data_IF_764101836929
#
_entry.id   IF_764101836929
#
_cell.length_a   1.000
_cell.length_b   1.000
_cell.length_c   1.000
_cell.angle_alpha   90.00
_cell.angle_beta   90.00
_cell.angle_gamma   90.00
#
_symmetry.space_group_name_H-M   'P 1'
#
loop_
_entity.id
_entity.type
_entity.pdbx_description
1 polymer ?
#
# COMPACT_ATOMS: atom_id res chain seq x y z
N UNK A 1 26.77 20.44 -3.35
CA UNK A 1 26.49 19.71 -1.88
C UNK A 1 26.01 21.00 -1.01
N UNK A 2 25.05 21.06 -0.22
CA UNK A 2 24.65 21.72 0.46
C UNK A 2 24.48 22.52 1.92
N UNK A 3 26.30 21.67 2.52
CA UNK A 3 26.52 22.05 3.65
C UNK A 3 25.46 21.62 4.82
N UNK A 4 24.77 20.21 4.88
CA UNK A 4 23.75 19.80 5.69
C UNK A 4 24.52 18.91 6.69
N UNK A 5 24.60 18.84 8.00
CA UNK A 5 25.44 18.77 8.64
C UNK A 5 24.89 17.25 8.90
N UNK A 6 25.37 16.06 8.73
CA UNK A 6 25.30 14.25 8.70
C UNK A 6 24.09 14.29 10.14
N UNK A 7 23.28 13.64 9.59
CA UNK A 7 22.05 13.03 10.66
C UNK A 7 22.37 12.06 11.24
N UNK A 8 22.71 11.97 13.00
CA UNK A 8 23.82 11.11 13.68
C UNK A 8 22.16 10.74 14.05
N UNK A 9 21.92 9.21 14.43
CA UNK A 9 21.05 8.93 15.42
C UNK A 9 21.46 7.44 15.70
N UNK A 10 20.84 6.46 16.43
CA UNK A 10 21.01 4.72 16.88
C UNK A 10 19.80 4.19 15.82
N UNK A 11 20.36 3.21 16.04
CA UNK A 11 19.44 2.14 15.40
C UNK A 11 18.16 1.95 15.93
N UNK A 12 17.67 2.09 17.01
CA UNK A 12 16.58 2.45 17.93
C UNK A 12 15.89 3.47 17.65
N UNK A 13 16.31 4.68 17.66
CA UNK A 13 16.25 6.07 17.54
C UNK A 13 15.45 5.77 16.05
N UNK A 14 16.46 5.19 15.01
CA UNK A 14 15.93 5.30 13.57
C UNK A 14 14.50 4.45 13.43
N UNK A 15 14.13 3.28 14.41
CA UNK A 15 13.07 2.09 14.61
C UNK A 15 12.11 2.83 15.12
N UNK A 16 12.31 4.01 16.19
CA UNK A 16 11.59 4.89 16.79
C UNK A 16 10.30 5.95 16.07
N UNK A 17 11.27 6.45 15.15
CA UNK A 17 10.88 8.00 14.43
C UNK A 17 9.93 7.58 13.72
N UNK A 18 9.40 6.49 13.24
CA UNK A 18 8.02 6.06 12.93
C UNK A 18 7.25 5.98 13.87
N UNK A 19 6.14 6.44 14.50
CA UNK A 19 5.39 6.85 15.40
C UNK A 19 4.12 5.61 14.98
N UNK A 20 4.11 4.72 15.65
CA UNK A 20 2.85 3.28 15.75
C UNK A 20 1.64 4.17 15.73
N UNK A 21 0.78 4.00 14.63
CA UNK A 21 -0.35 4.34 14.40
C UNK A 21 -1.24 3.42 14.20
N UNK A 22 -1.26 1.95 14.77
CA UNK A 22 -2.11 0.95 14.63
C UNK A 22 -2.29 0.30 12.56
N UNK A 23 -3.24 -0.25 12.36
CA UNK A 23 -3.19 -0.34 10.92
C UNK A 23 -3.86 0.41 10.05
N UNK A 24 -3.72 0.10 9.17
CA UNK A 24 -4.22 1.24 7.88
C UNK A 24 -5.38 0.71 7.87
N UNK A 25 -6.38 1.79 8.14
CA UNK A 25 -7.74 1.58 7.95
C UNK A 25 -8.06 1.03 6.28
N UNK A 26 -9.21 0.45 6.12
CA UNK A 26 -10.00 -0.33 5.12
C UNK A 26 -11.31 0.76 5.11
N UNK A 27 -11.50 1.86 4.17
CA UNK A 27 -12.65 2.52 4.18
C UNK A 27 -13.80 1.25 3.58
N UNK A 28 -15.16 2.14 3.76
CA UNK A 28 -16.37 1.27 3.47
C UNK A 28 -16.49 1.72 1.58
N UNK A 29 -16.56 0.35 0.74
CA UNK A 29 -16.47 0.40 -0.83
C UNK A 29 -17.06 1.39 -1.54
N UNK A 30 -18.73 1.81 -0.19
CA UNK A 30 -19.48 3.08 -1.29
C UNK A 30 -18.89 4.13 -0.67
N UNK A 31 -19.41 4.66 1.08
CA UNK A 31 -19.74 5.58 1.37
C UNK A 31 -17.91 6.43 1.79
N UNK A 32 -16.86 5.35 1.63
CA UNK A 32 -15.57 5.93 2.01
C UNK A 32 -15.16 6.12 3.31
N UNK A 33 -16.20 6.09 4.37
CA UNK A 33 -16.14 6.38 5.44
C UNK A 33 -14.84 5.48 6.55
N UNK A 34 -14.71 5.33 7.53
CA UNK A 34 -13.78 4.53 7.97
C UNK A 34 -14.39 3.97 9.38
N UNK A 35 -14.16 2.37 9.76
CA UNK A 35 -14.41 2.14 11.04
C UNK A 35 -14.49 3.06 12.40
N UNK A 36 -13.63 3.77 12.05
CA UNK A 36 -13.18 4.92 13.28
C UNK A 36 -14.80 6.32 13.38
N UNK A 37 -14.43 6.41 11.85
CA UNK A 37 -15.41 7.69 12.38
C UNK A 37 -17.27 7.09 12.24
N UNK A 38 -17.17 6.15 12.49
CA UNK A 38 -18.08 5.02 12.54
C UNK A 38 -18.22 4.60 14.31
N UNK A 39 -17.38 4.64 14.93
CA UNK A 39 -17.23 4.10 16.20
C UNK A 39 -17.10 2.36 16.22
N UNK A 40 -16.73 1.69 14.84
CA UNK A 40 -16.88 0.49 15.19
C UNK A 40 -15.34 -0.11 14.79
N UNK A 41 -14.50 -1.30 14.93
CA UNK A 41 -13.34 -2.00 14.73
C UNK A 41 -13.24 -1.96 13.21
N UNK A 42 -14.05 -2.66 12.76
CA UNK A 42 -14.00 -3.06 11.62
C UNK A 42 -15.25 -3.12 10.45
N UNK A 43 -15.35 -3.02 9.42
CA UNK A 43 -16.85 -3.17 8.73
C UNK A 43 -16.14 -4.44 8.30
N UNK A 44 -18.07 -5.39 7.57
CA UNK A 44 -18.15 -6.19 7.57
C UNK A 44 -17.45 -6.61 5.64
N UNK A 45 -16.57 -7.85 5.38
CA UNK A 45 -16.56 -8.02 4.28
C UNK A 45 -17.39 -8.71 3.36
N UNK A 46 -17.20 -8.61 2.07
CA UNK A 46 -18.70 -9.02 1.01
C UNK A 46 -18.10 -10.58 1.75
N UNK A 47 -19.02 -11.30 1.27
CA UNK A 47 -19.18 -12.74 1.79
C UNK A 47 -18.33 -13.56 0.55
N UNK A 48 -18.67 -12.58 -0.87
CA UNK A 48 -18.23 -13.98 -2.09
C UNK A 48 -16.70 -13.65 -2.06
N UNK A 49 -16.13 -12.14 -1.72
CA UNK A 49 -15.08 -12.10 -2.29
C UNK A 49 -14.26 -12.25 -1.09
N UNK A 50 -14.51 -11.68 -0.29
CA UNK A 50 -13.91 -11.45 1.32
C UNK A 50 -13.15 -10.09 1.33
N UNK A 51 -12.79 -9.43 -0.05
CA UNK A 51 -11.54 -8.26 -0.34
C UNK A 51 -12.50 -7.06 0.21
N UNK A 52 -13.83 -6.92 -0.26
CA UNK A 52 -13.89 -5.31 0.17
C UNK A 52 -14.70 -5.33 1.12
N UNK A 53 -15.22 -4.50 1.93
CA UNK A 53 -15.12 -3.86 3.20
C UNK A 53 -17.01 -2.91 3.01
N UNK A 54 -17.86 -2.97 3.81
CA UNK A 54 -18.45 -2.44 3.60
C UNK A 54 -19.26 -2.03 5.14
N UNK A 55 -19.56 -0.62 5.47
CA UNK A 55 -20.65 -0.16 6.89
C UNK A 55 -21.96 -0.80 7.16
N UNK A 56 -22.64 -1.18 6.31
CA UNK A 56 -23.64 -1.49 6.35
C UNK A 56 -24.04 -2.58 4.95
N UNK A 57 -25.05 -3.08 4.92
CA UNK A 57 -25.77 -4.03 3.63
C UNK A 57 -26.29 -3.39 2.74
N UNK A 58 -26.99 -1.75 2.89
CA UNK A 58 -27.14 -1.23 2.31
C UNK A 58 -26.31 -0.16 1.14
N UNK A 59 -25.04 -0.30 1.41
CA UNK A 59 -23.56 0.14 1.33
C UNK A 59 -23.44 -0.91 -0.18
N UNK A 60 -23.01 -2.00 0.76
CA UNK A 60 -22.87 -3.33 -0.09
C UNK A 60 -23.50 -3.56 -1.16
N UNK A 61 -25.32 -3.24 -1.22
CA UNK A 61 -26.15 -3.21 -2.04
C UNK A 61 -26.35 -2.39 -3.17
N UNK A 62 -26.08 -0.99 -2.69
CA UNK A 62 -25.69 0.15 -3.76
C UNK A 62 -24.64 -0.12 -4.33
N UNK A 63 -23.42 -0.44 -3.83
CA UNK A 63 -21.92 -0.41 -4.85
C UNK A 63 -21.93 -2.06 -5.79
N UNK A 64 -22.92 -2.84 -5.37
CA UNK A 64 -23.05 -3.96 -6.04
C UNK A 64 -23.11 -3.80 -7.75
N UNK A 65 -23.59 -3.17 -8.25
CA UNK A 65 -23.47 -2.76 -9.34
C UNK A 65 -22.42 -2.70 -10.08
N UNK A 66 -21.36 -1.83 -9.43
CA UNK A 66 -19.67 -1.34 -9.57
C UNK A 66 -19.53 -1.98 -9.06
N UNK A 67 -19.07 -3.39 -7.89
CA UNK A 67 -18.42 -4.07 -7.40
C UNK A 67 -18.36 -5.56 -8.23
N UNK A 68 -19.32 -6.09 -8.34
CA UNK A 68 -20.47 -7.28 -9.15
C UNK A 68 -19.11 -8.05 -10.17
N UNK A 69 -18.43 -7.05 -10.81
CA UNK A 69 -17.33 -7.77 -12.03
C UNK A 69 -16.26 -7.96 -11.47
N UNK A 70 -15.48 -6.60 -10.47
CA UNK A 70 -14.19 -7.08 -9.48
C UNK A 70 -14.42 -7.91 -8.18
N UNK A 71 -15.59 -8.79 -7.65
CA UNK A 71 -15.61 -10.02 -6.91
C UNK A 71 -16.04 -11.16 -8.06
N UNK A 72 -16.37 -11.10 -9.06
CA UNK A 72 -16.49 -12.58 -9.77
C UNK A 72 -14.66 -12.40 -10.31
N UNK A 73 -14.33 -11.32 -10.45
CA UNK A 73 -12.61 -11.41 -11.16
C UNK A 73 -11.93 -12.04 -10.26
N UNK A 74 -12.13 -11.50 -8.93
CA UNK A 74 -10.95 -12.08 -7.25
C UNK A 74 -11.45 -13.68 -7.25
N UNK A 75 -12.78 -13.91 -7.03
CA UNK A 75 -13.13 -15.47 -7.45
C UNK A 75 -12.35 -16.13 -8.05
N UNK A 76 -12.39 -16.06 -9.13
CA UNK A 76 -11.82 -16.82 -9.92
C UNK A 76 -10.75 -16.58 -10.21
N UNK A 77 -10.07 -15.95 -9.39
CA UNK A 77 -8.49 -15.97 -9.58
C UNK A 77 -7.87 -16.80 -9.04
N UNK A 78 -8.62 -16.77 -7.25
CA UNK A 78 -8.62 -17.47 -5.97
C UNK A 78 -8.40 -19.14 -6.98
N UNK A 79 -9.10 -19.40 -7.62
CA UNK A 79 -8.87 -20.93 -8.14
C UNK A 79 -8.34 -21.38 -9.05
N UNK A 80 -7.46 -20.12 -10.07
CA UNK A 80 -6.52 -20.34 -10.49
C UNK A 80 -5.52 -20.35 -10.15
N UNK A 81 -5.03 -19.47 -9.11
CA UNK A 81 -4.23 -19.23 -8.05
C UNK A 81 -3.52 -21.35 -7.68
N UNK A 82 -4.68 -21.09 -6.79
CA UNK A 82 -4.42 -22.60 -6.48
C UNK A 82 -3.70 -23.85 -7.53
N UNK A 83 -4.47 -23.56 -8.75
CA UNK A 83 -3.76 -24.70 -10.05
C UNK A 83 -2.43 -24.30 -10.42
N UNK A 84 -2.20 -22.90 -10.60
CA UNK A 84 -0.56 -22.48 -11.19
C UNK A 84 0.19 -22.76 -9.57
N UNK A 85 -0.05 -22.66 -8.51
CA UNK A 85 0.85 -23.40 -7.16
C UNK A 85 1.06 -24.22 -7.82
N UNK A 86 0.20 -25.46 -8.05
CA UNK A 86 0.43 -27.03 -8.43
C UNK A 86 1.54 -27.32 -9.65
N UNK A 87 1.34 -26.13 -10.47
CA UNK A 87 1.74 -26.79 -11.86
C UNK A 87 3.23 -25.89 -11.87
N UNK A 88 3.28 -24.46 -11.17
CA UNK A 88 5.06 -24.59 -11.08
C UNK A 88 5.33 -25.13 -9.97
N UNK A 89 5.15 -25.69 -8.47
CA UNK A 89 5.52 -26.84 -8.02
C UNK A 89 6.40 -28.18 -8.95
N UNK A 90 5.19 -28.82 -9.70
CA UNK A 90 5.30 -29.57 -10.49
C UNK A 90 6.60 -29.18 -11.35
N UNK A 91 6.57 -28.39 -12.04
CA UNK A 91 7.56 -27.82 -12.92
C UNK A 91 8.88 -27.41 -12.60
N UNK A 92 8.99 -27.37 -11.01
CA UNK A 92 10.03 -26.77 -9.94
C UNK A 92 10.16 -25.37 -10.66
N UNK A 93 9.30 -24.89 -10.95
CA UNK A 93 8.97 -22.88 -11.14
C UNK A 93 8.67 -22.29 -10.21
N UNK A 94 9.40 -20.89 -9.74
CA UNK A 94 9.13 -20.35 -8.83
C UNK A 94 7.62 -19.77 -8.91
N UNK A 95 7.03 -19.58 -7.64
CA UNK A 95 5.51 -19.50 -8.00
C UNK A 95 5.30 -17.71 -6.55
N UNK A 96 4.77 -16.89 -6.80
CA UNK A 96 4.48 -15.82 -5.97
C UNK A 96 3.23 -15.60 -6.63
N UNK A 97 2.90 -14.32 -5.68
CA UNK A 97 1.05 -14.05 -5.89
C UNK A 97 1.45 -12.52 -5.31
N UNK A 98 0.41 -11.89 -5.52
CA UNK A 98 0.27 -10.38 -5.34
C UNK A 98 0.04 -10.40 -3.42
N UNK A 99 -0.84 -11.88 -2.95
CA UNK A 99 -0.74 -11.96 -1.48
C UNK A 99 0.36 -12.01 -0.79
N UNK A 100 1.69 -11.80 -1.73
CA UNK A 100 2.77 -11.92 -0.64
C UNK A 100 3.16 -10.43 -0.15
N UNK A 101 2.63 -9.82 -1.09
CA UNK A 101 3.34 -8.28 -1.08
C UNK A 101 2.14 -7.49 -0.37
N UNK A 102 0.83 -7.58 -0.78
CA UNK A 102 -0.66 -7.87 0.54
C UNK A 102 0.21 -7.59 1.93
N UNK A 103 0.51 -9.27 2.17
CA UNK A 103 0.58 -9.49 3.16
C UNK A 103 1.48 -8.68 4.17
N UNK A 104 2.69 -8.84 3.51
CA UNK A 104 3.99 -7.84 3.52
C UNK A 104 3.89 -6.20 4.03
N UNK A 105 3.28 -5.94 3.41
CA UNK A 105 2.71 -4.34 3.52
C UNK A 105 1.88 -4.10 4.65
N UNK A 106 0.95 -4.92 4.96
CA UNK A 106 -0.48 -5.06 6.08
C UNK A 106 0.47 -5.47 7.28
N UNK A 107 1.70 -6.39 7.65
CA UNK A 107 2.38 -5.99 8.86
C UNK A 107 3.45 -4.97 8.62
N UNK A 108 3.95 -4.27 7.81
CA UNK A 108 4.37 -3.05 8.28
C UNK A 108 3.64 -1.66 8.04
N UNK A 109 2.12 -1.54 8.52
CA UNK A 109 1.36 -0.79 8.18
C UNK A 109 1.70 0.31 8.31
N UNK A 110 2.28 0.78 9.69
CA UNK A 110 3.10 1.62 10.68
C UNK A 110 3.94 2.94 9.40
N UNK A 111 5.12 1.98 9.00
CA UNK A 111 6.11 2.26 7.82
C UNK A 111 5.70 2.68 6.32
N UNK A 112 4.58 2.08 5.88
CA UNK A 112 3.93 2.30 5.06
C UNK A 112 3.11 3.75 5.05
N UNK A 113 2.10 3.94 5.83
CA UNK A 113 1.27 4.74 6.31
C UNK A 113 2.34 5.89 6.69
N UNK A 114 3.29 5.99 7.12
CA UNK A 114 4.30 7.36 7.27
C UNK A 114 5.07 7.76 5.90
N UNK A 115 5.66 6.49 5.28
CA UNK A 115 5.76 6.59 3.75
C UNK A 115 4.61 7.69 3.04
N UNK A 116 3.47 6.83 2.83
CA UNK A 116 2.59 7.42 2.27
C UNK A 116 1.90 9.16 2.37
N UNK A 117 2.13 9.16 3.84
CA UNK A 117 1.51 10.64 4.44
C UNK A 117 2.56 11.69 4.05
N UNK A 118 3.77 10.95 4.24
CA UNK A 118 5.12 12.27 3.60
C UNK A 118 4.94 12.69 2.13
N UNK A 119 5.25 11.38 1.58
CA UNK A 119 4.94 11.27 0.03
C UNK A 119 3.89 12.00 -0.88
N UNK A 120 2.75 11.78 -0.68
CA UNK A 120 1.52 12.44 -0.87
C UNK A 120 1.11 13.68 -0.09
N UNK A 121 2.55 14.35 0.80
CA UNK A 121 2.47 15.62 1.40
C UNK A 121 1.04 15.60 2.22
N UNK A 122 0.42 15.18 2.55
CA UNK A 122 -1.01 14.73 3.34
C UNK A 122 -0.96 15.83 4.46
N UNK A 123 0.21 16.20 5.23
CA UNK A 123 0.34 16.74 6.12
C UNK A 123 0.39 18.55 5.37
N UNK A 124 0.17 19.07 4.13
CA UNK A 124 -0.30 20.16 3.56
C UNK A 124 -1.90 20.26 3.94
N UNK A 125 -3.11 19.36 4.62
CA UNK A 125 -4.25 19.61 4.05
C UNK A 125 -5.00 19.08 2.99
N UNK A 126 -6.10 18.92 3.06
CA UNK A 126 -7.14 18.51 1.99
C UNK A 126 -6.99 19.02 0.45
N UNK A 127 -6.73 20.28 1.20
CA UNK A 127 -6.15 20.95 -0.66
C UNK A 127 -5.07 21.38 -1.06
N UNK A 128 -3.96 20.84 -0.39
CA UNK A 128 -2.45 21.30 -0.62
C UNK A 128 -1.99 19.67 -1.35
N UNK A 129 -2.45 19.32 -0.29
CA UNK A 129 -1.93 17.56 -0.72
C UNK A 129 -2.23 17.22 -1.99
N UNK A 130 -1.44 15.79 -2.18
CA UNK A 130 -1.23 15.07 -3.40
C UNK A 130 -2.31 14.31 -4.05
N UNK A 131 -3.12 13.87 -2.45
CA UNK A 131 -4.54 12.69 -2.66
C UNK A 131 -5.13 12.40 -3.96
N UNK A 132 -5.35 14.11 -4.02
CA UNK A 132 -6.33 14.41 -5.61
C UNK A 132 -6.00 14.10 -6.14
N UNK A 133 -4.25 13.83 -6.81
CA UNK A 133 -3.60 13.95 -8.66
C UNK A 133 -2.27 13.20 -8.65
N UNK A 134 -2.38 12.41 -7.15
CA UNK A 134 -1.03 11.18 -7.23
C UNK A 134 -1.05 10.00 -6.70
N UNK A 135 -0.35 8.91 -7.36
CA UNK A 135 -0.27 7.68 -6.68
C UNK A 135 1.03 7.58 -5.74
N UNK A 136 0.87 7.08 -4.27
CA UNK A 136 2.10 6.55 -3.77
C UNK A 136 2.15 4.83 -4.58
N UNK A 137 3.87 4.99 -5.13
CA UNK A 137 4.33 3.71 -6.21
C UNK A 137 5.19 3.25 -5.33
N UNK A 138 5.23 2.16 -4.14
CA UNK A 138 6.11 1.99 -3.98
C UNK A 138 6.76 0.23 -4.69
N UNK A 139 7.87 0.66 -4.72
CA UNK A 139 8.65 -0.47 -5.64
C UNK A 139 9.49 -1.25 -4.58
N UNK A 140 9.08 -2.73 -4.86
CA UNK A 140 9.36 -3.62 -3.80
C UNK A 140 10.49 -5.03 -4.76
N UNK A 141 11.18 -5.70 -3.32
CA UNK A 141 10.91 -7.21 -4.36
C UNK A 141 10.67 -8.10 -3.64
N UNK A 142 10.10 -9.33 -4.07
CA UNK A 142 9.86 -10.31 -3.69
C UNK A 142 11.19 -11.44 -3.53
N UNK A 143 11.31 -12.19 -2.29
CA UNK A 143 12.35 -12.86 -2.21
C UNK A 143 12.32 -14.25 -3.64
N UNK A 144 13.77 -14.51 -4.09
CA UNK A 144 14.16 -14.98 -5.22
C UNK A 144 13.79 -16.79 -4.64
N UNK A 145 14.36 -17.18 -3.59
CA UNK A 145 14.20 -17.92 -2.88
C UNK A 145 13.12 -18.75 -2.51
N UNK A 146 12.36 -17.45 -1.62
CA UNK A 146 11.39 -17.87 -0.86
C UNK A 146 10.47 -17.17 -0.97
N UNK A 147 9.77 -17.13 -2.39
CA UNK A 147 8.64 -15.91 -2.84
C UNK A 147 7.56 -15.88 -1.98
N UNK A 148 7.02 -16.73 -1.51
CA UNK A 148 5.89 -17.02 -0.48
C UNK A 148 6.03 -16.43 0.62
N UNK A 149 7.19 -16.17 1.29
CA UNK A 149 8.00 -15.63 2.35
C UNK A 149 7.54 -13.91 2.58
N UNK A 150 5.97 -13.14 3.25
CA UNK A 150 5.81 -11.99 3.29
C UNK A 150 7.31 -11.31 4.01
N UNK A 151 7.94 -12.08 4.98
CA UNK A 151 8.99 -11.37 6.15
C UNK A 151 9.88 -11.18 5.12
N UNK A 152 10.45 -11.41 3.85
CA UNK A 152 11.51 -11.20 3.10
C UNK A 152 11.39 -10.65 2.20
N UNK A 153 10.05 -9.83 1.70
CA UNK A 153 9.92 -8.84 0.83
C UNK A 153 10.65 -7.68 1.08
N UNK A 154 11.86 -6.89 0.38
CA UNK A 154 12.77 -6.16 0.33
C UNK A 154 12.01 -4.70 -0.14
N UNK A 155 12.14 -3.73 0.76
CA UNK A 155 11.67 -1.98 0.10
C UNK A 155 12.69 -1.29 -0.59
N UNK A 156 12.63 -1.17 -2.10
CA UNK A 156 13.60 0.00 -2.25
C UNK A 156 13.28 1.62 -2.58
N UNK A 157 12.18 2.00 -2.67
CA UNK A 157 11.36 3.07 -2.58
C UNK A 157 10.17 3.78 -2.83
N UNK A 158 10.15 4.44 -2.97
CA UNK A 158 8.36 5.00 -2.57
C UNK A 158 8.60 6.37 -3.53
N UNK A 159 7.95 6.66 -4.70
CA UNK A 159 7.28 7.91 -5.71
C UNK A 159 6.14 8.29 -5.28
N UNK A 160 5.91 9.56 -5.53
CA UNK A 160 4.16 10.24 -6.12
C UNK A 160 4.33 10.37 -7.19
N UNK A 161 3.58 9.41 -7.96
CA UNK A 161 3.34 9.71 -9.44
C UNK A 161 2.13 10.29 -10.12
N UNK A 162 1.66 11.13 -11.10
CA UNK A 162 0.72 11.33 -11.16
C UNK A 162 -0.54 10.34 -11.97
N UNK A 163 -1.63 10.74 -11.57
CA UNK A 163 -2.39 9.46 -11.76
C UNK A 163 -2.08 9.19 -13.49
N UNK A 164 -1.97 10.11 -14.69
CA UNK A 164 -1.93 9.83 -15.80
C UNK A 164 -0.52 9.52 -16.29
N UNK A 165 0.15 9.70 -15.67
CA UNK A 165 1.45 9.27 -15.97
C UNK A 165 2.04 7.54 -15.39
N UNK A 166 1.32 7.25 -13.87
CA UNK A 166 1.04 6.22 -13.52
C UNK A 166 0.15 5.17 -14.42
N UNK A 167 -0.70 5.38 -15.36
CA UNK A 167 -1.86 4.95 -15.85
C UNK A 167 -0.92 4.36 -17.11
N UNK A 168 -0.27 5.62 -17.30
CA UNK A 168 1.13 4.78 -18.54
C UNK A 168 1.88 4.30 -18.21
N UNK A 169 3.12 3.97 -17.05
CA UNK A 169 4.07 3.36 -16.77
C UNK A 169 4.00 1.86 -16.83
N UNK A 170 2.61 1.88 -15.73
CA UNK A 170 2.42 0.76 -14.80
C UNK A 170 1.02 0.04 -15.87
N UNK A 171 0.95 0.57 -17.09
CA UNK A 171 0.51 -0.34 -17.88
C UNK A 171 -1.10 -0.16 -17.03
N UNK A 172 -1.42 0.45 -16.69
CA UNK A 172 -3.02 -0.33 -16.17
C UNK A 172 -4.51 -0.23 -16.63
N UNK A 173 -5.06 -1.18 -16.74
CA UNK A 173 -6.07 -1.35 -17.32
C UNK A 173 -6.87 -0.69 -16.94
N UNK A 174 -8.58 -0.75 -17.73
CA UNK A 174 -9.08 0.53 -17.30
C UNK A 174 -9.87 0.54 -16.19
N UNK A 175 -10.15 -0.69 -16.08
CA UNK A 175 -11.21 -0.65 -14.55
C UNK A 175 -10.46 -0.43 -13.29
N UNK A 176 -8.79 -0.44 -13.25
CA UNK A 176 -8.42 -0.30 -11.76
C UNK A 176 -7.71 1.46 -12.10
N UNK A 177 -7.60 1.68 -13.40
CA UNK A 177 -7.85 3.31 -12.95
C UNK A 177 -8.31 3.75 -13.03
N UNK A 178 -9.93 3.23 -13.32
CA UNK A 178 -10.85 3.84 -13.12
C UNK A 178 -11.21 3.96 -11.13
N UNK A 179 -10.98 3.00 -10.78
CA UNK A 179 -10.80 2.91 -9.55
C UNK A 179 -9.69 3.98 -8.61
N UNK A 180 -8.47 3.97 -9.46
CA UNK A 180 -7.40 4.78 -8.68
C UNK A 180 -8.37 6.50 -8.86
N UNK A 181 -8.71 6.68 -9.91
CA UNK A 181 -9.66 7.76 -10.08
C UNK A 181 -10.56 8.05 -9.14
N UNK A 182 -11.27 7.43 -8.59
CA UNK A 182 -12.54 7.45 -7.91
C UNK A 182 -12.17 7.03 -6.22
N UNK A 183 -11.05 6.58 -5.99
CA UNK A 183 -10.27 6.87 -4.76
C UNK A 183 -9.81 8.28 -4.64
N UNK A 184 -8.96 8.87 -5.66
CA UNK A 184 -7.98 9.67 -5.60
C UNK A 184 -9.35 11.15 -5.25
N UNK A 185 -10.32 11.39 -5.65
CA UNK A 185 -11.19 11.97 -5.55
C UNK A 185 -12.10 12.10 -4.53
N UNK A 186 -12.12 11.20 -3.95
CA UNK A 186 -12.13 10.89 -2.62
C UNK A 186 -11.54 11.07 -1.44
N UNK A 187 -10.19 11.52 -1.62
CA UNK A 187 -9.26 11.88 -0.65
C UNK A 187 -8.83 10.56 -0.14
N UNK A 188 -8.86 9.71 -0.86
CA UNK A 188 -7.93 8.48 -0.36
C UNK A 188 -6.29 8.57 -0.55
N UNK A 189 -5.32 7.98 -0.11
CA UNK A 189 -4.35 7.02 -0.29
C UNK A 189 -4.43 6.19 -1.29
N UNK A 190 -4.07 6.02 -2.58
CA UNK A 190 -3.73 5.41 -3.27
C UNK A 190 -2.37 4.65 -3.35
N UNK A 191 -2.40 3.32 -3.15
CA UNK A 191 -0.88 3.09 -2.54
C UNK A 191 -1.04 1.81 -3.65
N UNK A 192 0.05 2.12 -4.34
CA UNK A 192 0.70 0.97 -5.64
C UNK A 192 1.85 0.71 -5.06
N UNK A 193 1.89 -0.97 -4.80
CA UNK A 193 3.16 -1.96 -4.86
C UNK A 193 3.61 -2.85 -6.12
N UNK A 194 4.88 -2.68 -6.68
CA UNK A 194 5.20 -3.62 -7.74
C UNK A 194 6.79 -4.13 -7.62
N UNK A 195 6.68 -5.25 -7.82
CA UNK A 195 7.66 -6.09 -8.50
C UNK A 195 8.02 -5.90 -9.45
N UNK A 196 8.98 -5.14 -9.92
CA UNK A 196 9.60 -4.74 -11.62
C UNK A 196 10.32 -5.52 -12.47
N UNK A 197 10.50 -6.92 -11.75
CA UNK A 197 10.90 -8.23 -11.93
C UNK A 197 10.00 -8.54 -12.81
N UNK A 198 9.37 -9.60 -11.76
CA UNK A 198 8.33 -10.45 -11.85
C UNK A 198 7.24 -9.21 -12.80
N UNK A 199 6.95 -8.43 -12.46
CA UNK A 199 5.72 -7.15 -12.56
C UNK A 199 5.00 -7.70 -12.13
N UNK A 200 4.87 -8.38 -10.66
CA UNK A 200 3.76 -8.86 -9.50
C UNK A 200 2.99 -7.21 -8.86
N UNK A 201 2.27 -7.10 -9.17
CA UNK A 201 1.74 -5.88 -8.39
C UNK A 201 0.37 -6.10 -7.14
N UNK A 202 0.21 -4.64 -6.22
CA UNK A 202 -0.66 -4.78 -5.54
C UNK A 202 -1.27 -3.90 -5.54
N UNK A 203 -2.23 -3.09 -5.31
CA UNK A 203 -3.50 -2.05 -5.04
C UNK A 203 -4.04 -1.81 -4.26
N UNK A 204 -3.78 -1.03 -3.07
CA UNK A 204 -4.65 -0.68 -1.71
C UNK A 204 -5.01 0.83 -1.66
N UNK A 205 -6.34 0.93 -1.01
CA UNK A 205 -6.84 2.55 -1.09
C UNK A 205 -7.05 2.61 0.96
N UNK A 206 -6.73 3.58 1.12
CA UNK A 206 -7.13 3.66 2.51
C UNK A 206 -6.94 5.11 2.96
N UNK A 207 -7.85 5.67 4.36
CA UNK A 207 -7.95 7.04 4.53
C UNK A 207 -6.66 7.80 5.11
N UNK A 208 -6.02 8.77 4.66
CA UNK A 208 -5.56 9.09 4.87
C UNK A 208 -5.63 9.37 6.87
N UNK A 209 -4.09 9.48 7.23
CA UNK A 209 -3.82 9.91 9.07
C UNK A 209 -4.18 11.93 8.72
N UNK A 210 -4.83 12.52 10.08
CA UNK A 210 -5.58 13.27 10.19
C UNK A 210 -3.73 14.03 10.06
N UNK A 211 -4.15 15.34 9.21
CA UNK A 211 -3.37 16.22 9.54
C UNK A 211 -3.22 17.79 9.71
N UNK A 212 -4.31 18.18 10.33
CA UNK A 212 -4.74 18.83 11.37
C UNK A 212 -3.67 19.44 12.20
N UNK A 213 -3.10 18.93 12.83
CA UNK A 213 -1.29 19.28 14.21
C UNK A 213 -0.67 19.82 13.05
N UNK A 214 -0.46 19.37 11.70
CA UNK A 214 0.93 20.05 10.83
C UNK A 214 -0.02 20.81 10.37
N UNK A 215 -1.19 21.42 9.84
CA UNK A 215 -1.82 22.79 9.24
C UNK A 215 -1.70 23.53 10.32
N UNK A 216 -2.21 23.02 11.75
CA UNK A 216 -2.73 24.05 12.86
C UNK A 216 -1.31 24.15 13.48
N UNK A 217 0.72 23.90 12.69
CA UNK A 217 1.67 24.75 13.15
C UNK A 217 2.06 23.45 14.58
N UNK A 218 1.67 22.41 15.11
CA UNK A 218 1.52 22.09 16.28
C UNK A 218 2.69 20.83 15.98
N UNK A 219 2.89 20.46 14.89
CA UNK A 219 3.72 19.39 14.08
C UNK A 219 4.40 19.88 13.11
N UNK A 220 5.70 19.58 12.96
CA UNK A 220 6.07 19.22 11.59
C UNK A 220 6.23 18.16 10.98
N UNK A 221 6.55 17.79 9.77
CA UNK A 221 6.78 16.70 9.03
C UNK A 221 8.06 16.18 9.08
N UNK A 222 8.39 14.63 9.35
CA UNK A 222 9.92 14.37 9.29
C UNK A 222 10.51 14.89 8.29
N UNK A 223 11.86 15.42 8.57
CA UNK A 223 12.65 15.72 7.59
C UNK A 223 13.20 14.14 6.76
N UNK A 224 13.86 13.59 7.92
CA UNK A 224 14.01 11.98 7.60
C UNK A 224 13.87 11.15 7.03
N UNK A 225 12.00 10.79 6.88
CA UNK A 225 11.01 9.97 6.90
C UNK A 225 11.97 9.01 6.02
N UNK A 226 12.57 9.48 4.41
CA UNK A 226 12.86 8.26 3.53
C UNK A 226 13.86 7.07 4.63
N UNK A 227 14.94 7.67 5.12
CA UNK A 227 15.50 6.92 5.90
C UNK A 227 15.27 6.24 6.75
N UNK A 228 14.22 6.83 7.85
CA UNK A 228 13.40 5.80 9.32
C UNK A 228 12.69 4.38 8.31
N UNK A 229 11.54 4.90 7.00
CA UNK A 229 10.98 4.02 6.16
C UNK A 229 11.87 2.69 5.52
N UNK A 230 13.32 2.82 5.16
CA UNK A 230 13.89 2.06 4.87
C UNK A 230 14.69 1.11 5.51
N UNK A 231 14.76 1.84 6.81
CA UNK A 231 15.49 1.21 8.11
C UNK A 231 14.23 0.42 8.61
N UNK A 232 12.85 1.00 8.83
CA UNK A 232 12.14 0.43 9.77
C UNK A 232 11.56 -1.23 8.44
N UNK A 233 11.81 -0.84 7.25
CA UNK A 233 11.29 -2.13 6.33
C UNK A 233 12.16 -2.77 6.39
N UNK A 234 13.71 -2.70 6.08
CA UNK A 234 14.38 -3.53 5.81
C UNK A 234 15.63 -3.97 6.76
N UNK A 235 15.53 -3.51 8.07
CA UNK A 235 16.35 -3.56 9.11
C UNK A 235 16.39 -4.67 9.41
N UNK A 236 15.25 -5.62 9.31
CA UNK A 236 15.36 -7.00 10.21
C UNK A 236 15.73 -8.11 9.12
N UNK A 237 16.16 -7.92 7.27
CA UNK A 237 15.98 -8.35 6.32
C UNK A 237 17.60 -8.87 6.59
N UNK A 238 18.03 -10.35 6.18
CA UNK A 238 18.86 -10.62 5.86
C UNK A 238 19.77 -10.19 4.86
N UNK A 239 21.32 -9.50 4.84
CA UNK A 239 22.23 -8.83 4.14
C UNK A 239 22.13 -9.41 2.38
N UNK A 240 21.60 -8.57 1.58
CA UNK A 240 21.47 -9.15 -0.11
C UNK A 240 23.25 -9.54 -0.52
N UNK A 241 23.06 -11.15 -0.24
CA UNK A 241 23.93 -11.53 -0.94
C UNK A 241 24.53 -10.97 -2.27
N UNK A 242 25.53 -10.29 -1.90
CA UNK A 242 26.33 -9.54 -3.41
C UNK A 242 25.81 -10.47 -4.38
N UNK A 243 25.55 -10.50 -5.31
CA UNK A 243 25.69 -11.39 -6.63
C UNK A 243 27.22 -11.29 -6.54
N UNK A 244 27.46 -12.89 -6.94
CA UNK A 244 28.98 -12.99 -7.17
C UNK A 244 28.96 -12.38 -8.66
N UNK A 245 29.60 -11.19 -9.03
CA UNK A 245 30.23 -10.79 -10.34
C UNK A 245 30.97 -11.77 -11.23
#
# INVERSE_FOLDING_TARGET
MDGSEPFVTTAEGMAAAIPDRGPLVRACGTCHKTPASMGVQEFSKCASCGMTRYCSRQCQASDWKEHKAICKERVAQVGRLAAQRETARVAGKRFCTPMTIQTWYRNQSAAIEHAAFHILEVYKGPKASLLRTHVAVFTVRVDEKTPEDPDLVRFFNVLALPLDEFAQQMRMDKMNLDRCKKAARTQMMVLYFVDMQDWLHHIEFHGPPSSEPYTRGEKTPDKHWRAHVIMKLNGGLPNAQADPE
#
